data_IF_518565211624
#
_entry.id   IF_518565211624
#
_cell.length_a   1.000
_cell.length_b   1.000
_cell.length_c   1.000
_cell.angle_alpha   90.00
_cell.angle_beta   90.00
_cell.angle_gamma   90.00
#
_symmetry.space_group_name_H-M   'P 1'
#
loop_
_entity.id
_entity.type
_entity.pdbx_description
1 polymer ?
#
# COMPACT_ATOMS: atom_id res chain seq x y z
N UNK A 1 -3.25 2.05 -12.13
CA UNK A 1 -4.67 1.56 -10.76
C UNK A 1 -4.26 1.78 -9.46
N UNK A 2 -5.37 2.19 -9.11
CA UNK A 2 -5.24 2.43 -7.48
C UNK A 2 -5.54 2.01 -6.37
N UNK A 3 -5.06 1.66 -5.33
CA UNK A 3 -5.53 0.98 -4.01
C UNK A 3 -4.54 0.86 -2.85
N UNK A 4 -4.43 -0.09 -1.62
CA UNK A 4 -3.48 -0.30 -1.06
C UNK A 4 -2.76 -1.29 -0.79
N UNK A 5 -1.35 -1.48 -1.69
CA UNK A 5 -0.50 -2.06 -2.06
C UNK A 5 0.38 -3.39 -0.54
N UNK A 6 0.12 -4.35 -0.95
CA UNK A 6 0.61 -5.18 0.29
C UNK A 6 2.12 -5.38 0.36
N UNK A 7 2.65 -5.52 1.48
CA UNK A 7 3.72 -5.92 1.79
C UNK A 7 3.99 -7.08 1.15
N UNK A 8 4.67 -7.71 0.41
CA UNK A 8 4.49 -9.05 -0.70
C UNK A 8 4.80 -10.26 0.65
N UNK A 9 5.58 -9.79 1.86
CA UNK A 9 5.60 -11.24 2.89
C UNK A 9 4.75 -11.20 3.46
N UNK A 10 4.24 -10.14 4.35
CA UNK A 10 2.71 -10.47 5.39
C UNK A 10 1.49 -10.37 4.44
N UNK A 11 1.56 -9.80 3.29
CA UNK A 11 0.17 -9.98 2.62
C UNK A 11 -0.86 -8.69 3.43
N UNK A 12 -0.05 -7.75 4.13
CA UNK A 12 -0.64 -6.86 4.82
C UNK A 12 -0.62 -5.41 3.87
N UNK A 13 -1.58 -4.27 4.20
CA UNK A 13 -1.28 -3.24 4.15
C UNK A 13 -0.37 -2.50 4.79
N UNK A 14 0.25 -1.76 4.21
CA UNK A 14 1.27 -0.81 5.60
C UNK A 14 0.25 0.27 6.26
N UNK A 15 0.27 0.26 7.66
CA UNK A 15 -0.35 0.46 8.43
C UNK A 15 0.65 2.59 8.81
N UNK A 16 -0.27 3.10 8.66
CA UNK A 16 -0.25 4.30 9.06
C UNK A 16 -0.73 5.05 9.51
N UNK A 17 -0.56 5.97 11.34
CA UNK A 17 -0.66 6.71 11.90
C UNK A 17 -1.60 8.27 11.46
N UNK A 18 -0.42 9.11 10.78
CA UNK A 18 -1.65 10.18 10.10
C UNK A 18 -0.41 10.85 8.65
N UNK A 19 -0.48 12.04 8.92
CA UNK A 19 0.06 12.87 7.86
C UNK A 19 1.31 12.51 8.17
N UNK A 20 2.33 12.56 9.33
CA UNK A 20 3.64 12.11 8.74
C UNK A 20 3.96 10.84 8.37
N UNK A 21 3.18 10.05 8.19
CA UNK A 21 3.06 8.58 7.24
C UNK A 21 3.21 9.42 6.01
N UNK A 22 2.80 9.81 5.41
CA UNK A 22 2.49 10.52 4.03
C UNK A 22 4.26 10.05 2.97
N UNK A 23 4.98 10.86 3.80
CA UNK A 23 6.23 10.83 3.04
C UNK A 23 6.69 8.59 3.21
N UNK A 24 6.49 8.09 3.91
CA UNK A 24 6.84 6.85 4.32
C UNK A 24 5.91 6.26 3.05
N UNK A 25 4.43 6.15 3.10
CA UNK A 25 3.48 6.10 2.24
C UNK A 25 4.13 6.23 0.38
N UNK A 26 4.41 7.36 0.50
CA UNK A 26 5.26 7.59 -1.03
C UNK A 26 6.08 7.27 -1.57
N UNK A 27 6.86 6.67 -0.73
CA UNK A 27 8.95 5.85 -1.05
C UNK A 27 7.89 4.25 -1.25
N UNK A 28 7.13 3.86 0.18
CA UNK A 28 6.60 2.51 -0.42
C UNK A 28 6.08 2.09 -1.84
N UNK A 29 5.01 3.40 -2.01
CA UNK A 29 4.63 3.35 -3.34
C UNK A 29 5.64 3.29 -4.29
N UNK A 30 5.99 4.44 -4.64
CA UNK A 30 6.71 4.52 -5.77
C UNK A 30 7.85 3.15 -5.82
N UNK A 31 7.93 2.47 -4.71
CA UNK A 31 8.80 1.27 -4.35
C UNK A 31 8.22 -0.15 -5.19
N UNK A 32 6.84 0.01 -4.90
CA UNK A 32 5.69 -0.92 -5.52
C UNK A 32 5.33 -0.46 -6.79
N UNK A 33 6.03 0.24 -7.39
CA UNK A 33 5.74 1.10 -8.98
C UNK A 33 4.64 1.55 -9.17
N UNK A 34 4.08 2.70 -7.91
CA UNK A 34 3.61 3.27 -8.16
C UNK A 34 3.65 4.37 -8.05
N UNK A 35 2.88 6.09 -8.69
CA UNK A 35 3.38 7.18 -8.76
C UNK A 35 3.41 8.15 -7.46
N UNK A 36 2.27 7.99 -6.64
CA UNK A 36 2.21 8.80 -5.68
C UNK A 36 1.79 7.85 -4.41
N UNK A 37 1.74 7.88 -2.86
CA UNK A 37 0.92 7.62 -1.85
C UNK A 37 0.68 8.20 -0.89
N UNK A 38 -0.10 7.92 -0.06
CA UNK A 38 -0.53 8.81 0.80
C UNK A 38 -1.22 8.43 2.12
N UNK A 39 -1.17 9.00 3.54
CA UNK A 39 -1.47 7.87 4.38
C UNK A 39 -3.44 7.98 4.53
N UNK A 40 -4.37 7.18 4.26
CA UNK A 40 -5.53 6.87 4.01
C UNK A 40 -6.31 6.14 4.54
N UNK A 41 -6.96 6.04 5.66
CA UNK A 41 -7.94 5.05 6.45
C UNK A 41 -7.09 4.03 7.19
N UNK A 42 -5.76 4.49 8.09
CA UNK A 42 -4.97 3.90 8.57
C UNK A 42 -4.30 2.91 7.76
N UNK A 43 -3.93 3.56 6.21
CA UNK A 43 -3.22 2.26 5.62
C UNK A 43 -2.51 2.98 4.60
N UNK A 44 -1.25 2.66 4.06
CA UNK A 44 -0.72 3.81 2.64
C UNK A 44 -1.24 3.37 1.37
N UNK A 45 -2.48 4.12 0.82
CA UNK A 45 -3.29 4.33 -0.06
C UNK A 45 -2.07 4.99 -1.26
N UNK A 46 -2.23 4.38 -2.30
CA UNK A 46 -1.02 4.32 -3.55
C UNK A 46 -1.92 4.63 -4.77
N UNK A 47 -1.86 5.79 -5.88
CA UNK A 47 -1.71 6.05 -6.67
C UNK A 47 -1.32 5.47 -8.38
N UNK A 48 -1.53 5.39 -9.36
CA UNK A 48 -0.70 4.73 -10.50
C UNK A 48 0.16 3.67 -10.20
N UNK A 49 0.08 2.83 -9.52
CA UNK A 49 0.10 1.59 -9.37
C UNK A 49 0.03 0.85 -11.01
N UNK A 50 0.97 -0.27 -10.88
CA UNK A 50 1.54 -0.95 -12.10
C UNK A 50 0.32 -2.09 -11.73
N UNK A 51 -0.80 -2.92 -12.64
CA UNK A 51 -1.48 -3.66 -13.23
C UNK A 51 -1.26 -4.76 -12.42
N UNK A 52 0.19 -5.53 -12.18
CA UNK A 52 0.80 -6.54 -11.27
C UNK A 52 0.81 -6.31 -10.22
N UNK A 53 0.79 -5.08 -9.66
CA UNK A 53 1.13 -5.12 -7.82
C UNK A 53 -0.17 -5.59 -7.00
N UNK A 54 0.36 -6.44 -6.32
CA UNK A 54 -1.18 -7.21 -5.59
C UNK A 54 -1.26 -5.63 -4.69
N UNK A 55 -2.66 -5.56 -4.15
CA UNK A 55 -3.48 -4.46 -3.72
C UNK A 55 -4.57 -5.04 -3.12
N UNK A 56 -4.88 -4.69 -1.79
CA UNK A 56 -5.52 -5.16 -0.27
C UNK A 56 -7.05 -4.78 -0.52
N UNK A 57 -8.08 -5.60 -0.59
CA UNK A 57 -7.83 -6.99 0.08
C UNK A 57 -7.03 -7.69 -0.86
N UNK A 58 -6.11 -9.13 -0.92
CA UNK A 58 -6.00 -9.96 -1.38
C UNK A 58 -7.11 -11.11 -1.51
N UNK A 59 -7.64 -11.32 -2.66
CA UNK A 59 -8.31 -12.95 -2.66
C UNK A 59 -7.97 -14.04 -2.26
N UNK A 60 -8.53 -14.61 -0.69
CA UNK A 60 -7.86 -15.78 -0.27
C UNK A 60 -6.78 -15.51 1.03
N UNK A 61 -6.04 -14.49 0.77
CA UNK A 61 -5.09 -14.58 1.93
C UNK A 61 -5.81 -13.49 3.02
N UNK A 62 -5.21 -13.86 3.97
CA UNK A 62 -5.67 -13.13 5.53
C UNK A 62 -4.36 -12.38 5.63
N UNK A 63 -3.86 -11.18 6.17
CA UNK A 63 -3.43 -10.51 6.31
C UNK A 63 -2.49 -11.58 7.53
N UNK A 64 -0.89 -12.23 7.91
CA UNK A 64 -0.56 -12.40 8.76
C UNK A 64 0.14 -11.36 9.06
N UNK A 65 0.42 -10.89 10.55
CA UNK A 65 1.48 -10.13 11.35
C UNK A 65 2.01 -10.95 11.79
#
# INVERSE_FOLDING_TARGET
KDGYPVIKTTGCKLICVGISDNKSCDRFCKKQGGSHGYCHAFGCWCEGLSGSTPTYPIPGKTCKK
#
